data_IF_008009264094
#
_entry.id   IF_008009264094
#
_cell.length_a   1.000
_cell.length_b   1.000
_cell.length_c   1.000
_cell.angle_alpha   90.00
_cell.angle_beta   90.00
_cell.angle_gamma   90.00
#
_symmetry.space_group_name_H-M   'P 1'
#
loop_
_entity.id
_entity.type
_entity.pdbx_description
1 polymer ?
#
# COMPACT_ATOMS: atom_id res chain seq x y z
N UNK A 1 -8.46 -2.68 1.77
CA UNK A 1 -7.22 -1.98 1.97
C UNK A 1 -7.78 -0.77 1.45
N UNK A 2 -7.13 0.21 2.01
CA UNK A 2 -7.26 1.38 1.06
C UNK A 2 -6.10 1.68 0.45
N UNK A 3 -6.02 1.87 -0.96
CA UNK A 3 -5.09 1.97 -2.19
C UNK A 3 -5.34 3.59 -1.95
N UNK A 4 -4.29 4.45 -2.17
CA UNK A 4 -4.35 5.51 -2.39
C UNK A 4 -4.23 6.08 -4.22
N UNK A 5 -3.31 5.24 -4.28
CA UNK A 5 -3.39 4.85 -5.96
C UNK A 5 -4.74 4.97 -6.94
N UNK A 6 -5.55 4.12 -6.04
CA UNK A 6 -6.93 3.98 -6.64
C UNK A 6 -8.16 5.19 -6.29
N UNK A 7 -7.42 5.87 -5.48
CA UNK A 7 -8.18 7.03 -5.21
C UNK A 7 -7.66 8.32 -6.17
N UNK A 8 -6.81 8.87 -6.62
CA UNK A 8 -5.70 9.32 -7.49
C UNK A 8 -6.22 9.10 -9.01
N UNK A 9 -6.66 7.75 -9.35
CA UNK A 9 -6.66 7.17 -10.58
C UNK A 9 -7.93 6.79 -11.06
N UNK A 10 -8.85 7.03 -11.95
CA UNK A 10 -9.85 6.35 -12.24
C UNK A 10 -9.56 4.52 -12.61
N UNK A 11 -10.32 3.68 -12.57
CA UNK A 11 -10.04 2.30 -13.23
C UNK A 11 -9.71 2.36 -14.43
N UNK A 12 -10.33 2.98 -15.64
CA UNK A 12 -10.30 3.23 -17.06
C UNK A 12 -8.85 3.45 -17.20
N UNK A 13 -8.03 4.73 -16.41
CA UNK A 13 -7.09 5.23 -16.18
C UNK A 13 -5.60 4.04 -15.87
N UNK A 14 -6.07 3.38 -15.03
CA UNK A 14 -4.83 2.60 -14.55
C UNK A 14 -5.03 1.51 -15.52
N UNK A 15 -6.35 0.74 -16.13
CA UNK A 15 -6.09 -0.16 -17.01
C UNK A 15 -5.23 0.26 -18.47
N UNK A 16 -5.21 1.93 -18.85
CA UNK A 16 -4.96 1.81 -20.15
C UNK A 16 -3.55 2.15 -19.79
N UNK A 17 -2.82 2.43 -18.61
CA UNK A 17 -1.44 3.06 -17.76
C UNK A 17 -1.09 1.40 -17.87
N UNK A 18 -1.86 0.43 -17.30
CA UNK A 18 -0.94 -1.17 -16.83
C UNK A 18 -1.13 -1.59 -18.08
N UNK A 19 -1.86 -1.25 -19.35
CA UNK A 19 -1.50 -2.11 -20.39
C UNK A 19 -0.81 -1.15 -21.21
N UNK A 20 -0.56 -0.13 -21.75
CA UNK A 20 0.48 0.69 -22.02
C UNK A 20 1.95 -0.38 -21.79
N UNK A 21 1.62 -0.43 -20.59
CA UNK A 21 3.21 -1.03 -20.06
C UNK A 21 3.38 -2.37 -20.06
N UNK A 22 2.69 -2.74 -20.07
CA UNK A 22 2.65 -4.20 -20.60
C UNK A 22 3.05 -4.26 -22.23
N UNK A 23 2.16 -3.92 -23.04
CA UNK A 23 2.33 -3.75 -24.06
C UNK A 23 4.32 -3.23 -24.62
N UNK A 24 4.55 -2.47 -24.13
CA UNK A 24 5.93 -1.56 -23.89
C UNK A 24 6.97 -2.39 -23.50
N UNK A 25 6.78 -3.32 -22.19
CA UNK A 25 7.90 -4.08 -21.64
C UNK A 25 7.04 -5.55 -21.13
N UNK A 26 7.04 -6.44 -21.97
CA UNK A 26 6.20 -7.48 -22.01
C UNK A 26 6.74 -8.62 -20.90
N UNK A 27 8.27 -8.51 -20.60
CA UNK A 27 9.11 -9.49 -19.41
C UNK A 27 8.97 -8.13 -18.18
N UNK A 28 7.92 -7.48 -17.83
CA UNK A 28 8.13 -6.86 -16.91
C UNK A 28 6.30 -6.79 -16.49
N UNK A 29 6.89 -6.90 -15.32
CA UNK A 29 5.41 -6.43 -14.06
C UNK A 29 5.05 -5.03 -13.38
N UNK A 30 4.08 -4.64 -13.86
CA UNK A 30 3.59 -3.03 -13.15
C UNK A 30 3.26 -3.79 -11.89
N UNK A 31 3.70 -3.16 -10.62
CA UNK A 31 3.78 -3.29 -9.14
C UNK A 31 3.51 -1.77 -8.77
N UNK A 32 2.37 -1.47 -8.08
CA UNK A 32 2.15 -0.66 -6.88
C UNK A 32 2.96 -0.71 -5.53
N UNK A 33 3.32 -0.61 -5.18
CA UNK A 33 4.09 -0.25 -3.49
C UNK A 33 3.58 0.70 -2.58
N UNK A 34 2.60 0.49 -1.55
CA UNK A 34 2.38 1.53 -0.66
C UNK A 34 2.47 0.77 0.64
N UNK A 35 2.65 1.82 1.79
CA UNK A 35 2.64 1.38 3.21
C UNK A 35 1.67 0.64 3.40
N UNK A 36 1.43 -0.06 4.27
CA UNK A 36 -0.28 -0.29 5.01
C UNK A 36 -0.81 0.59 5.81
N UNK A 37 -1.47 1.14 5.37
CA UNK A 37 -1.97 2.31 6.93
C UNK A 37 -2.84 1.57 7.57
N UNK A 38 -2.31 1.05 8.99
CA UNK A 38 -3.10 0.80 9.78
C UNK A 38 -3.71 1.93 10.24
N UNK A 39 -5.37 1.32 9.89
CA UNK A 39 -6.02 2.23 10.43
C UNK A 39 -6.66 3.07 12.14
N UNK A 40 -5.45 3.62 12.08
CA UNK A 40 -5.21 4.21 13.87
C UNK A 40 -5.86 5.70 13.72
N UNK A 41 -7.05 5.47 13.09
CA UNK A 41 -8.29 6.79 13.32
C UNK A 41 -9.49 5.67 13.32
N UNK A 42 -9.56 4.82 14.17
CA UNK A 42 -11.28 4.83 14.90
C UNK A 42 -11.00 6.38 16.00
N UNK A 43 -11.26 7.24 15.35
CA UNK A 43 -11.94 8.08 16.60
C UNK A 43 -13.81 7.40 16.99
N UNK A 44 -13.23 6.95 18.13
CA UNK A 44 -14.35 6.52 18.64
C UNK A 44 -15.06 7.50 19.05
N UNK A 45 -16.14 7.79 18.49
CA UNK A 45 -17.83 8.46 19.18
C UNK A 45 -17.92 7.83 20.31
N UNK A 46 -17.55 7.79 21.85
CA UNK A 46 -18.25 7.39 22.70
C UNK A 46 -18.96 8.23 23.06
N UNK A 47 -20.56 7.51 23.42
CA UNK A 47 -21.68 7.63 24.48
C UNK A 47 -22.94 8.24 23.57
N UNK A 48 -23.90 7.59 23.98
CA UNK A 48 -25.15 7.62 24.70
C UNK A 48 -26.45 8.50 23.49
N UNK A 49 -27.48 7.70 23.38
CA UNK A 49 -29.05 7.78 23.42
C UNK A 49 -29.60 9.05 24.20
N UNK A 50 -29.74 10.15 23.81
CA UNK A 50 -30.78 10.75 24.25
C UNK A 50 -31.08 12.42 23.91
N UNK A 51 -31.73 12.73 23.30
CA UNK A 51 -32.07 14.25 23.23
C UNK A 51 -31.59 15.35 23.57
N UNK A 52 -31.14 16.25 22.22
CA UNK A 52 -31.86 17.56 22.16
C UNK A 52 -31.14 18.65 21.83
N UNK A 53 -31.72 19.06 20.76
CA UNK A 53 -31.27 20.59 20.21
C UNK A 53 -29.97 21.18 19.42
N UNK A 54 -31.04 21.77 18.82
CA UNK A 54 -29.74 23.06 17.52
C UNK A 54 -28.93 23.79 17.59
N UNK A 55 -27.76 23.61 16.96
CA UNK A 55 -27.10 24.97 16.16
C UNK A 55 -25.65 24.74 17.43
N UNK A 56 -24.80 24.09 16.42
CA UNK A 56 -23.40 25.77 16.30
C UNK A 56 -22.19 24.78 15.61
N UNK A 57 -22.48 25.03 13.86
CA UNK A 57 -21.24 25.05 13.02
C UNK A 57 -20.57 25.99 13.44
N UNK A 58 -19.11 25.53 13.93
CA UNK A 58 -17.94 26.75 13.48
C UNK A 58 -16.55 26.02 13.16
N UNK A 59 -16.22 26.65 12.10
CA UNK A 59 -14.97 25.83 11.30
C UNK A 59 -13.63 25.64 12.07
N UNK A 60 -12.72 25.07 11.38
CA UNK A 60 -11.10 25.31 11.10
C UNK A 60 -10.84 25.92 11.93
N UNK A 61 -9.61 25.65 12.70
CA UNK A 61 -8.27 25.95 12.76
C UNK A 61 -7.07 24.80 13.37
N UNK A 62 -6.53 25.02 12.44
CA UNK A 62 -4.77 23.65 12.41
C UNK A 62 -4.65 24.17 13.95
N UNK A 63 -3.88 23.23 14.49
CA UNK A 63 -3.03 23.45 15.74
C UNK A 63 -2.26 22.16 15.27
N UNK A 64 -1.18 22.65 15.12
CA UNK A 64 0.16 21.44 14.93
C UNK A 64 0.38 20.68 16.23
N UNK A 65 -0.35 19.37 15.75
CA UNK A 65 0.13 18.45 16.81
C UNK A 65 1.44 17.77 15.84
N UNK A 66 2.79 18.25 16.05
CA UNK A 66 3.83 17.44 15.34
C UNK A 66 4.30 16.13 16.43
N UNK A 67 3.16 15.15 16.20
CA UNK A 67 3.16 13.68 17.05
C UNK A 67 3.92 12.98 16.03
N UNK A 68 4.99 12.12 16.25
CA UNK A 68 6.01 11.64 15.62
C UNK A 68 5.37 10.17 14.95
N UNK A 69 4.76 10.75 13.57
CA UNK A 69 4.87 9.59 12.69
C UNK A 69 5.85 8.55 12.63
N UNK A 70 5.93 7.52 13.15
CA UNK A 70 7.01 6.69 13.18
C UNK A 70 7.13 5.99 11.30
N UNK A 71 8.11 7.23 11.11
CA UNK A 71 7.72 7.24 9.29
C UNK A 71 8.44 5.79 8.74
N UNK A 72 7.75 5.10 8.59
CA UNK A 72 8.20 4.24 7.54
C UNK A 72 8.55 4.96 6.32
N UNK A 73 9.75 5.15 6.23
CA UNK A 73 10.76 6.03 5.16
C UNK A 73 9.81 5.51 3.79
N UNK A 74 8.65 6.84 3.21
CA UNK A 74 8.23 6.68 2.53
C UNK A 74 8.89 6.06 1.21
N UNK A 75 8.46 4.79 0.53
CA UNK A 75 9.28 4.90 -0.73
C UNK A 75 9.02 6.24 -1.79
N UNK A 76 10.12 6.99 -2.32
CA UNK A 76 10.05 8.21 -3.38
C UNK A 76 8.94 7.65 -4.42
N UNK A 77 9.17 6.23 -4.72
CA UNK A 77 8.22 5.92 -5.33
C UNK A 77 7.31 4.82 -5.16
N UNK A 78 5.85 4.65 -5.55
CA UNK A 78 5.28 3.43 -5.31
C UNK A 78 5.19 2.38 -6.22
N UNK A 79 5.40 3.28 -7.54
CA UNK A 79 5.38 2.58 -8.71
C UNK A 79 6.69 1.68 -9.59
N UNK A 80 6.64 0.57 -9.65
CA UNK A 80 7.50 -0.37 -9.70
C UNK A 80 7.63 -1.24 -11.61
N UNK A 81 8.67 -1.30 -12.21
CA UNK A 81 8.18 -2.38 -13.13
C UNK A 81 9.59 -3.48 -12.90
N UNK A 82 8.79 -4.36 -12.46
CA UNK A 82 9.54 -5.63 -12.10
C UNK A 82 9.81 -6.83 -12.61
N UNK A 83 11.06 -7.34 -13.42
CA UNK A 83 11.26 -8.17 -14.26
C UNK A 83 10.25 -9.73 -13.28
N UNK A 84 9.80 -10.73 -15.14
CA UNK A 84 8.92 -11.55 -14.20
C UNK A 84 9.58 -12.78 -13.70
N UNK A 85 10.74 -13.08 -13.88
CA UNK A 85 11.46 -14.23 -13.25
C UNK A 85 12.11 -13.77 -11.89
N UNK A 86 12.31 -12.39 -11.50
CA UNK A 86 12.66 -12.46 -9.92
C UNK A 86 11.71 -12.68 -9.34
N UNK A 87 12.33 -13.27 -8.21
CA UNK A 87 11.28 -13.84 -6.97
C UNK A 87 10.85 -12.84 -5.75
N UNK A 88 9.73 -13.17 -5.15
CA UNK A 88 9.26 -12.49 -4.31
C UNK A 88 10.03 -11.89 -3.48
N UNK A 89 10.92 -12.79 -2.32
CA UNK A 89 12.29 -12.44 -1.89
C UNK A 89 13.15 -11.31 -1.94
N UNK A 90 13.81 -11.71 -3.50
CA UNK A 90 14.01 -10.70 -3.91
C UNK A 90 14.16 -9.10 -4.44
N UNK A 91 12.93 -9.21 -4.32
CA UNK A 91 11.60 -8.28 -4.77
C UNK A 91 11.85 -7.22 -3.41
N UNK A 92 11.78 -8.18 -2.04
CA UNK A 92 11.30 -7.57 -1.00
C UNK A 92 12.45 -7.11 -0.49
N UNK A 93 14.04 -7.60 -0.87
CA UNK A 93 14.86 -7.02 -0.66
C UNK A 93 15.47 -5.49 -1.05
N UNK A 94 14.96 -5.46 -2.26
CA UNK A 94 15.25 -4.18 -3.06
C UNK A 94 14.45 -3.22 -2.19
N UNK A 95 12.95 -3.31 -1.66
CA UNK A 95 12.30 -2.76 -1.41
C UNK A 95 13.09 -2.09 0.03
N UNK A 96 13.32 -3.57 0.65
CA UNK A 96 14.36 -3.21 1.75
C UNK A 96 15.71 -2.01 1.68
N UNK A 97 15.92 -1.94 0.90
CA UNK A 97 17.47 -1.62 0.38
C UNK A 97 16.89 0.00 0.36
N UNK A 98 15.92 0.30 -0.63
CA UNK A 98 15.02 1.64 -0.65
C UNK A 98 14.79 2.45 0.27
N UNK A 99 14.19 1.34 1.42
CA UNK A 99 13.94 2.14 2.68
C UNK A 99 14.64 2.07 4.20
N UNK A 100 16.56 1.81 3.26
CA UNK A 100 17.32 2.39 4.33
C UNK A 100 17.07 1.29 5.70
N UNK A 101 15.97 0.34 5.73
CA UNK A 101 16.15 0.04 6.82
C UNK A 101 17.00 -1.08 6.93
N UNK A 102 17.32 -0.64 8.55
CA UNK A 102 18.37 -1.67 9.33
C UNK A 102 17.95 -3.25 9.34
N UNK A 103 18.77 -3.66 9.46
CA UNK A 103 18.58 -5.41 9.90
C UNK A 103 17.99 -5.70 11.19
N UNK A 104 17.87 -4.84 12.17
CA UNK A 104 16.95 -4.86 13.00
C UNK A 104 15.07 -4.83 13.07
N UNK A 105 15.04 -4.31 12.18
CA UNK A 105 13.85 -4.34 11.55
C UNK A 105 12.76 -5.35 10.76
N UNK A 106 12.41 -5.53 11.01
CA UNK A 106 11.26 -6.79 10.36
C UNK A 106 10.30 -5.91 9.71
N UNK A 107 10.08 -6.62 8.49
CA UNK A 107 9.49 -5.74 6.86
C UNK A 107 8.22 -6.81 6.72
N UNK A 108 6.93 -7.05 6.90
CA UNK A 108 6.04 -7.82 6.38
C UNK A 108 5.71 -7.62 4.98
N UNK A 109 4.99 -8.55 4.39
CA UNK A 109 4.56 -7.94 2.91
C UNK A 109 2.91 -8.64 2.94
N UNK A 110 2.41 -8.11 2.02
CA UNK A 110 1.14 -8.40 1.65
C UNK A 110 0.71 -8.37 0.53
N UNK A 111 0.04 -9.18 -0.72
CA UNK A 111 0.57 -8.93 -2.20
C UNK A 111 -2.01 -8.93 -1.88
N UNK A 112 -2.24 -8.19 -2.93
CA UNK A 112 -3.93 -7.83 -3.58
C UNK A 112 -4.30 -7.36 -2.55
N UNK A 113 -5.85 -7.75 -2.62
CA UNK A 113 -7.05 -6.82 -2.10
C UNK A 113 -6.79 -7.50 -0.63
N UNK A 114 -6.91 -8.92 -0.36
CA UNK A 114 -6.99 -9.57 0.85
C UNK A 114 -6.01 -10.02 1.59
N UNK A 115 -4.71 -9.38 1.22
CA UNK A 115 -3.81 -9.22 2.17
C UNK A 115 -3.29 -10.69 2.45
N UNK A 116 -2.66 -11.24 1.65
CA UNK A 116 -2.34 -12.44 1.56
C UNK A 116 -0.75 -12.41 1.47
N UNK A 117 0.29 -13.04 2.68
CA UNK A 117 1.10 -13.12 2.88
C UNK A 117 1.81 -13.70 1.35
N UNK A 118 2.94 -13.37 0.33
CA UNK A 118 3.13 -13.88 -0.32
C UNK A 118 4.75 -14.99 0.09
N UNK A 119 4.33 -15.94 -0.85
CA UNK A 119 5.41 -17.03 -0.75
C UNK A 119 7.09 -16.37 -1.48
N UNK A 120 7.73 -16.36 -0.58
CA UNK A 120 9.39 -15.98 -0.57
C UNK A 120 9.92 -16.24 -2.16
N UNK A 121 9.85 -17.20 -2.24
CA UNK A 121 10.23 -18.09 -3.65
C UNK A 121 9.33 -18.08 -4.51
N UNK A 122 8.05 -17.97 -4.68
CA UNK A 122 7.65 -17.41 -5.49
C UNK A 122 8.03 -16.04 -6.54
N UNK A 123 8.05 -16.13 -7.97
CA UNK A 123 8.14 -15.42 -9.16
C UNK A 123 7.34 -14.56 -8.99
N UNK A 124 7.70 -13.23 -9.79
CA UNK A 124 6.93 -11.58 -9.83
C UNK A 124 5.70 -12.67 -10.59
N UNK A 125 6.19 -12.98 -11.94
CA UNK A 125 5.03 -13.62 -12.82
C UNK A 125 3.93 -14.33 -12.28
N UNK A 126 3.82 -15.74 -11.55
CA UNK A 126 3.36 -16.06 -10.87
C UNK A 126 2.39 -15.44 -9.84
N UNK A 127 2.92 -14.63 -8.83
CA UNK A 127 2.47 -13.54 -8.03
C UNK A 127 1.30 -12.99 -8.84
N UNK A 128 1.49 -11.85 -9.84
CA UNK A 128 0.83 -11.65 -10.92
C UNK A 128 -0.25 -11.76 -11.24
N UNK A 129 -0.24 -13.24 -11.99
CA UNK A 129 -1.32 -14.41 -12.37
C UNK A 129 -2.58 -14.61 -11.87
N UNK A 130 -1.73 -14.68 -10.48
CA UNK A 130 -2.80 -15.15 -8.71
C UNK A 130 -3.66 -13.88 -8.81
N UNK A 131 -2.48 -12.68 -8.43
CA UNK A 131 -3.04 -11.74 -7.81
C UNK A 131 -3.61 -10.46 -8.19
N UNK A 132 -3.18 -10.17 -9.38
CA UNK A 132 -3.49 -8.89 -10.20
C UNK A 132 -4.69 -8.41 -9.99
N UNK A 133 -4.88 -7.20 -9.83
CA UNK A 133 -6.39 -6.55 -10.02
C UNK A 133 -6.92 -6.36 -11.49
N UNK A 134 -7.98 -6.07 -11.58
CA UNK A 134 -9.38 -6.31 -12.68
C UNK A 134 -9.04 -5.13 -13.85
N UNK A 135 -7.54 -4.10 -13.18
CA UNK A 135 -6.68 -2.89 -13.95
C UNK A 135 -5.57 -3.12 -14.15
N UNK A 136 -5.51 -4.74 -14.28
CA UNK A 136 -3.83 -4.95 -14.49
C UNK A 136 -2.47 -4.46 -13.82
N UNK A 137 -2.70 -3.90 -12.05
CA UNK A 137 -1.44 -3.21 -11.55
C UNK A 137 -1.45 -4.70 -10.51
N UNK A 138 -0.32 -5.64 -9.68
CA UNK A 138 -0.28 -6.03 -8.67
C UNK A 138 -0.02 -5.07 -7.55
N UNK A 139 -1.33 -5.17 -6.64
CA UNK A 139 -0.82 -4.52 -5.43
C UNK A 139 -0.03 -4.93 -4.40
N UNK A 140 0.79 -4.34 -4.09
CA UNK A 140 1.27 -4.97 -2.36
C UNK A 140 1.92 -3.90 -1.76
N UNK A 141 1.43 -4.48 -0.27
CA UNK A 141 1.74 -3.13 0.81
C UNK A 141 2.71 -3.84 2.10
N UNK A 142 3.45 -3.04 2.69
CA UNK A 142 4.58 -3.46 3.61
C UNK A 142 4.37 -3.03 5.15
N UNK A 143 4.12 -3.80 6.19
CA UNK A 143 3.96 -3.27 7.25
C UNK A 143 5.31 -3.74 7.86
N UNK A 144 6.04 -2.85 9.05
CA UNK A 144 6.33 -2.63 10.13
C UNK A 144 6.01 -4.21 11.09
N UNK A 145 6.62 -4.47 12.28
CA UNK A 145 6.38 -5.77 12.85
C UNK A 145 5.28 -5.42 13.90
N UNK A 146 4.93 -3.52 13.94
CA UNK A 146 4.51 -3.01 15.25
C UNK A 146 3.09 -2.99 14.79
N UNK A 147 2.34 -3.88 14.24
CA UNK A 147 0.97 -3.71 14.00
C UNK A 147 -0.44 -4.63 14.44
N UNK A 148 0.29 -5.68 15.06
CA UNK A 148 -0.54 -6.44 16.06
C UNK A 148 0.18 -6.80 17.33
N UNK A 149 0.06 -5.78 18.16
CA UNK A 149 -0.08 -6.02 19.35
C UNK A 149 -1.16 -5.79 20.45
#
# INVERSE_FOLDING_TARGET
MNWQYKHEHSLEQRRFESERIRRRYPDRIPVIVQPLLSSSSSSTPSYSSSSLSTSLFRSFSSSSSSCSELSLARLDNEKFLVPSELSFGQFAYNIRRRLRLRAEHALFFYIGLYGKQPVLSATMESLYNENKDTDGFLYVCYADEKVFG
#
